data_IF_464375281294
#
_entry.id   IF_464375281294
#
_cell.length_a   1.000
_cell.length_b   1.000
_cell.length_c   1.000
_cell.angle_alpha   90.00
_cell.angle_beta   90.00
_cell.angle_gamma   90.00
#
_symmetry.space_group_name_H-M   'P 1'
#
loop_
_entity.id
_entity.type
_entity.pdbx_description
1 polymer ?
#
# COMPACT_ATOMS: atom_id res chain seq x y z
N UNK A 1 -11.12 -51.64 60.49
CA UNK A 1 -11.27 -52.55 59.35
C UNK A 1 -11.06 -52.05 58.16
N UNK A 2 -9.61 -52.62 57.76
CA UNK A 2 -9.25 -52.90 56.40
C UNK A 2 -9.83 -52.08 55.12
N UNK A 3 -8.73 -52.23 53.85
CA UNK A 3 -7.81 -52.72 53.62
C UNK A 3 -6.85 -52.01 52.65
N UNK A 4 -5.59 -51.68 52.79
CA UNK A 4 -4.89 -51.18 51.51
C UNK A 4 -5.07 -52.01 50.19
N UNK A 5 -4.83 -51.49 49.47
CA UNK A 5 -4.59 -51.71 48.04
C UNK A 5 -3.47 -50.50 47.60
N UNK A 6 -1.89 -50.87 47.34
CA UNK A 6 -1.11 -50.55 46.61
C UNK A 6 -1.55 -51.02 45.17
N UNK A 7 -1.33 -50.35 44.03
CA UNK A 7 -0.72 -50.65 42.83
C UNK A 7 0.15 -49.64 41.93
N UNK A 8 1.12 -50.76 41.77
CA UNK A 8 2.76 -50.16 41.23
C UNK A 8 2.89 -49.84 40.16
N UNK A 9 3.25 -48.66 39.71
CA UNK A 9 3.94 -47.96 38.54
C UNK A 9 4.40 -48.84 37.78
N UNK A 10 4.43 -48.93 36.54
CA UNK A 10 5.63 -49.27 35.62
C UNK A 10 5.96 -47.85 34.76
N UNK A 11 7.41 -47.03 35.04
CA UNK A 11 7.33 -46.16 34.16
C UNK A 11 8.10 -47.02 32.47
N UNK A 12 7.91 -45.96 31.61
CA UNK A 12 8.00 -46.30 30.19
C UNK A 12 9.06 -45.36 29.95
N UNK A 13 10.62 -45.08 29.86
CA UNK A 13 11.39 -44.88 29.75
C UNK A 13 11.43 -44.71 28.47
N UNK A 14 11.45 -43.29 27.96
CA UNK A 14 11.63 -43.01 26.32
C UNK A 14 12.77 -42.27 26.21
N UNK A 15 13.93 -42.90 25.37
CA UNK A 15 15.12 -43.07 25.34
C UNK A 15 15.19 -42.21 23.54
N UNK A 16 15.80 -40.64 24.13
CA UNK A 16 16.39 -39.93 22.91
C UNK A 16 17.13 -40.61 22.02
N UNK A 17 16.82 -40.71 21.24
CA UNK A 17 17.36 -41.18 19.39
C UNK A 17 17.78 -39.28 19.20
N UNK A 18 18.78 -38.78 19.49
CA UNK A 18 19.38 -37.68 18.35
C UNK A 18 20.41 -37.70 18.04
N UNK A 19 20.75 -37.44 16.68
CA UNK A 19 21.70 -37.71 16.09
C UNK A 19 22.65 -38.47 14.99
N UNK A 20 21.60 -38.53 13.71
CA UNK A 20 22.40 -38.98 12.64
C UNK A 20 21.41 -38.67 11.22
N UNK A 21 21.29 -37.12 11.04
CA UNK A 21 20.95 -37.34 9.27
C UNK A 21 21.77 -35.93 8.94
N UNK A 22 22.98 -35.11 9.51
CA UNK A 22 23.44 -33.81 8.96
C UNK A 22 24.43 -33.84 8.11
N UNK A 23 25.22 -35.02 8.07
CA UNK A 23 26.49 -35.02 7.59
C UNK A 23 26.10 -35.71 6.39
N UNK A 24 25.11 -36.43 5.98
CA UNK A 24 24.93 -36.88 3.97
C UNK A 24 24.40 -36.09 3.46
N UNK A 25 23.89 -35.11 3.84
CA UNK A 25 23.23 -33.54 2.83
C UNK A 25 23.89 -32.71 2.51
N UNK A 26 25.15 -32.78 2.92
CA UNK A 26 26.53 -31.65 2.52
C UNK A 26 27.47 -32.41 1.55
N UNK A 27 27.44 -33.67 1.19
CA UNK A 27 28.21 -34.18 0.51
C UNK A 27 27.62 -34.25 -0.78
N UNK A 28 26.17 -34.10 -0.91
CA UNK A 28 25.39 -34.74 -2.61
C UNK A 28 25.69 -33.22 -2.77
N UNK A 29 25.97 -32.23 -2.35
CA UNK A 29 26.36 -31.00 -2.85
C UNK A 29 27.43 -30.13 -3.83
N UNK A 30 28.25 -31.59 -3.40
CA UNK A 30 30.13 -30.71 -4.08
C UNK A 30 30.30 -31.74 -5.27
N UNK A 31 29.36 -32.41 -5.73
CA UNK A 31 29.91 -33.44 -6.53
C UNK A 31 29.67 -32.74 -8.25
N UNK A 32 28.42 -31.60 -7.81
CA UNK A 32 27.95 -31.45 -9.48
C UNK A 32 28.64 -30.20 -10.17
N UNK A 33 29.70 -29.85 -9.81
CA UNK A 33 30.46 -28.75 -10.39
C UNK A 33 31.88 -29.00 -10.48
N UNK A 34 31.86 -29.96 -11.76
CA UNK A 34 33.13 -30.21 -12.90
C UNK A 34 32.70 -30.84 -14.06
N UNK A 35 32.86 -30.45 -15.33
CA UNK A 35 32.73 -30.61 -16.39
C UNK A 35 31.84 -29.90 -17.61
N UNK A 36 32.42 -28.67 -17.95
CA UNK A 36 32.93 -28.64 -19.57
C UNK A 36 33.15 -27.40 -20.58
N UNK A 37 34.33 -27.55 -20.31
CA UNK A 37 34.91 -26.17 -21.28
C UNK A 37 35.01 -26.98 -22.43
N UNK A 38 35.22 -26.14 -23.47
CA UNK A 38 35.24 -25.92 -24.91
C UNK A 38 34.45 -26.03 -26.06
N UNK A 39 34.31 -24.93 -26.98
CA UNK A 39 34.09 -24.43 -28.10
C UNK A 39 33.82 -23.11 -28.53
N UNK A 40 35.09 -22.86 -28.94
CA UNK A 40 35.10 -21.97 -29.66
C UNK A 40 34.39 -21.94 -31.36
N UNK A 41 33.84 -21.44 -32.01
CA UNK A 41 34.23 -21.12 -32.94
C UNK A 41 33.17 -19.78 -33.70
N UNK A 42 34.29 -18.94 -34.01
CA UNK A 42 33.33 -17.69 -34.65
C UNK A 42 32.66 -17.94 -36.55
N UNK A 43 32.63 -16.96 -36.74
CA UNK A 43 32.41 -16.99 -38.36
C UNK A 43 31.15 -15.51 -38.92
N UNK A 44 31.21 -14.86 -39.18
CA UNK A 44 31.32 -13.75 -39.88
C UNK A 44 29.71 -13.21 -40.22
N UNK A 45 29.09 -12.18 -40.54
CA UNK A 45 29.43 -11.01 -41.59
C UNK A 45 29.08 -11.29 -43.11
N UNK A 46 27.67 -11.16 -43.12
CA UNK A 46 26.91 -10.24 -44.61
C UNK A 46 25.63 -9.62 -44.14
N UNK A 47 25.43 -8.71 -44.51
CA UNK A 47 24.87 -7.38 -45.25
C UNK A 47 23.73 -7.49 -46.54
N UNK A 48 23.00 -6.64 -45.84
CA UNK A 48 21.62 -5.69 -47.43
C UNK A 48 20.87 -7.08 -47.56
N UNK A 49 19.78 -6.68 -46.87
CA UNK A 49 18.49 -6.00 -48.12
C UNK A 49 17.77 -5.50 -47.64
N UNK A 50 16.72 -3.75 -48.24
CA UNK A 50 15.56 -3.28 -47.74
C UNK A 50 14.41 -4.16 -48.55
N UNK A 51 13.67 -3.98 -48.03
CA UNK A 51 12.35 -3.91 -48.46
C UNK A 51 10.97 -3.45 -47.62
N UNK A 52 10.29 -2.22 -48.21
CA UNK A 52 8.74 -1.99 -47.60
C UNK A 52 7.59 -2.95 -48.06
N UNK A 53 7.14 -3.24 -46.91
CA UNK A 53 6.01 -2.46 -47.11
C UNK A 53 4.33 -2.60 -45.22
N UNK A 54 3.94 -1.91 -45.07
CA UNK A 54 3.26 -1.59 -44.05
C UNK A 54 1.92 -2.32 -44.13
N UNK A 55 0.82 -2.29 -43.28
CA UNK A 55 0.24 -2.63 -41.67
C UNK A 55 -0.73 -2.93 -41.68
N UNK A 56 -0.39 -3.90 -40.60
CA UNK A 56 -1.66 -4.43 -39.29
C UNK A 56 -1.40 -5.74 -38.37
N UNK A 57 -2.57 -4.96 -37.65
CA UNK A 57 -2.48 -6.07 -36.28
C UNK A 57 -2.06 -5.10 -34.59
N UNK A 58 -1.97 -4.79 -34.26
CA UNK A 58 -2.15 -4.50 -32.61
C UNK A 58 -2.11 -5.67 -32.19
N UNK A 59 -1.24 -6.73 -32.24
CA UNK A 59 -1.29 -7.70 -30.80
C UNK A 59 -0.78 -6.98 -30.00
N UNK A 60 -1.20 -6.98 -28.67
CA UNK A 60 -0.68 -6.28 -27.01
C UNK A 60 0.04 -8.03 -26.45
N UNK A 61 1.23 -7.73 -26.06
CA UNK A 61 1.71 -8.89 -25.44
C UNK A 61 3.19 -8.16 -25.48
N UNK A 62 3.25 -7.56 -24.96
CA UNK A 62 5.47 -7.12 -24.23
C UNK A 62 5.52 -7.43 -22.67
N UNK A 63 5.62 -9.21 -23.07
CA UNK A 63 6.00 -9.69 -21.78
C UNK A 63 7.66 -9.86 -22.09
N UNK A 64 8.68 -8.92 -21.49
CA UNK A 64 10.20 -8.51 -21.32
C UNK A 64 10.36 -9.57 -20.70
N UNK A 65 10.22 -10.85 -20.71
CA UNK A 65 11.53 -11.58 -20.04
C UNK A 65 12.81 -11.30 -20.00
N UNK A 66 13.42 -10.91 -19.20
CA UNK A 66 14.64 -10.61 -18.69
C UNK A 66 15.23 -11.37 -17.77
N UNK A 67 16.57 -12.54 -17.93
CA UNK A 67 17.09 -13.21 -17.52
C UNK A 67 17.46 -12.63 -16.50
N UNK A 68 18.11 -13.33 -14.84
CA UNK A 68 18.20 -12.80 -13.69
C UNK A 68 19.52 -12.01 -13.79
N UNK A 69 20.59 -11.23 -13.71
CA UNK A 69 21.41 -10.77 -13.28
C UNK A 69 21.73 -10.42 -12.04
N UNK A 70 22.68 -10.89 -11.22
CA UNK A 70 22.69 -10.48 -10.01
C UNK A 70 21.99 -10.32 -8.62
N UNK A 71 21.87 -10.78 -7.62
CA UNK A 71 20.87 -10.73 -6.11
C UNK A 71 20.37 -9.50 -5.85
N UNK A 72 19.60 -8.60 -6.76
CA UNK A 72 18.86 -8.10 -6.44
C UNK A 72 17.97 -8.31 -6.74
N UNK A 73 16.52 -8.35 -5.58
CA UNK A 73 15.26 -8.24 -5.56
C UNK A 73 15.03 -7.30 -6.29
N UNK A 74 14.66 -8.07 -7.91
CA UNK A 74 13.85 -7.06 -8.59
C UNK A 74 12.72 -6.53 -7.59
N UNK A 75 12.32 -5.55 -7.38
CA UNK A 75 10.91 -5.16 -6.80
C UNK A 75 9.96 -5.29 -8.41
N UNK A 76 9.00 -5.98 -8.05
CA UNK A 76 8.03 -5.92 -9.26
C UNK A 76 7.74 -5.02 -9.37
N UNK A 77 7.43 -4.40 -10.41
CA UNK A 77 6.57 -2.88 -10.79
C UNK A 77 4.95 -3.26 -10.51
N UNK A 78 4.68 -2.76 -9.75
CA UNK A 78 3.39 -2.45 -9.20
C UNK A 78 2.85 -1.10 -10.38
N UNK A 79 1.55 -1.47 -11.05
CA UNK A 79 1.23 -0.47 -12.35
C UNK A 79 0.21 0.62 -11.21
N UNK A 80 -0.11 0.49 -10.21
CA UNK A 80 -1.16 0.94 -9.08
C UNK A 80 -0.20 1.84 -8.09
N UNK A 81 0.90 1.84 -8.21
CA UNK A 81 1.59 2.40 -7.45
C UNK A 81 3.18 2.99 -7.78
N UNK A 82 3.75 2.18 -8.88
CA UNK A 82 4.75 3.09 -9.76
C UNK A 82 4.41 3.79 -11.02
N UNK A 83 2.87 3.59 -11.01
CA UNK A 83 2.33 4.32 -12.40
C UNK A 83 1.81 5.82 -12.02
N UNK A 84 1.54 6.52 -12.68
CA UNK A 84 0.38 7.79 -12.85
C UNK A 84 -1.19 6.89 -12.52
N UNK A 85 -0.96 6.24 -12.84
CA UNK A 85 -2.39 5.46 -12.26
C UNK A 85 -2.73 5.87 -10.34
N UNK A 86 -1.64 6.11 -9.85
CA UNK A 86 -1.56 6.13 -8.59
C UNK A 86 -2.53 7.73 -8.14
N UNK A 87 -2.49 8.54 -8.86
CA UNK A 87 -2.90 9.90 -8.94
C UNK A 87 -4.64 10.08 -9.08
N UNK A 88 -5.11 8.49 -9.33
CA UNK A 88 -6.80 8.46 -9.22
C UNK A 88 -7.00 8.23 -7.94
N UNK A 89 -5.98 7.58 -6.90
CA UNK A 89 -6.10 7.20 -5.43
C UNK A 89 -5.95 8.60 -4.77
N UNK A 90 -5.58 9.82 -5.05
CA UNK A 90 -5.44 11.30 -4.51
C UNK A 90 -6.78 11.88 -5.06
N UNK A 91 -7.55 11.26 -5.99
CA UNK A 91 -8.69 12.02 -6.35
C UNK A 91 -10.00 12.31 -4.79
N UNK A 92 -9.69 12.14 -3.47
CA UNK A 92 -10.31 12.35 -2.41
C UNK A 92 -9.89 13.66 -1.72
N UNK A 93 -8.22 13.70 -1.96
CA UNK A 93 -7.97 14.85 -1.58
C UNK A 93 -8.13 16.12 -2.39
N UNK A 94 -7.49 15.76 -3.63
CA UNK A 94 -8.52 16.82 -4.64
C UNK A 94 -10.19 17.30 -4.50
N UNK A 95 -10.77 16.32 -4.23
CA UNK A 95 -11.87 16.72 -4.06
C UNK A 95 -12.10 17.75 -2.53
N UNK A 96 -11.50 17.09 -1.55
CA UNK A 96 -11.15 18.08 -0.23
C UNK A 96 -10.61 19.78 -0.65
N UNK A 97 -9.80 19.41 -1.21
CA UNK A 97 -9.07 20.57 -1.79
C UNK A 97 -9.39 21.70 -2.65
N UNK A 98 -10.57 21.46 -3.70
CA UNK A 98 -11.19 22.02 -4.60
C UNK A 98 -12.99 21.89 -3.94
N UNK A 99 -13.07 21.87 -2.27
CA UNK A 99 -14.63 21.90 -1.99
C UNK A 99 -15.21 22.91 -1.99
N UNK A 100 -14.72 24.43 -1.97
CA UNK A 100 -15.39 25.51 -2.23
C UNK A 100 -15.49 25.84 -3.59
N UNK A 101 -15.65 25.01 -4.54
CA UNK A 101 -15.86 24.83 -6.13
C UNK A 101 -16.53 24.04 -6.57
N UNK A 102 -16.37 22.77 -5.86
CA UNK A 102 -17.49 21.89 -6.24
C UNK A 102 -18.84 22.14 -5.58
N UNK A 103 -20.18 21.59 -6.29
CA UNK A 103 -21.31 21.60 -6.00
C UNK A 103 -21.47 20.11 -5.06
N UNK A 104 -22.41 20.22 -3.90
CA UNK A 104 -22.49 19.41 -2.73
C UNK A 104 -22.24 17.80 -2.98
N UNK A 105 -22.09 17.47 -3.83
CA UNK A 105 -22.29 16.23 -3.95
C UNK A 105 -20.77 15.63 -4.95
N UNK A 106 -20.12 17.05 -4.93
CA UNK A 106 -18.66 16.95 -6.25
C UNK A 106 -17.76 16.22 -4.99
N UNK A 107 -17.45 16.62 -3.83
CA UNK A 107 -16.68 16.13 -2.72
C UNK A 107 -16.73 14.27 -3.16
N UNK A 108 -18.07 13.92 -2.01
CA UNK A 108 -18.44 12.56 -2.52
C UNK A 108 -18.18 11.67 -3.49
N UNK A 109 -18.29 12.32 -4.66
CA UNK A 109 -18.12 11.49 -6.22
C UNK A 109 -16.70 11.72 -6.30
N UNK A 110 -15.80 12.74 -5.93
CA UNK A 110 -14.15 12.17 -5.58
C UNK A 110 -13.64 11.03 -4.62
N UNK A 111 -14.57 10.75 -3.30
CA UNK A 111 -14.26 9.41 -2.41
C UNK A 111 -14.70 8.19 -3.56
N UNK A 112 -15.69 8.56 -4.16
CA UNK A 112 -16.28 6.93 -5.06
C UNK A 112 -15.36 6.52 -6.08
N UNK A 113 -14.06 7.47 -6.96
CA UNK A 113 -12.99 7.62 -7.80
C UNK A 113 -12.01 6.68 -7.37
N UNK A 114 -11.67 7.55 -5.75
CA UNK A 114 -10.81 7.32 -4.99
C UNK A 114 -11.03 5.20 -4.71
N UNK A 115 -12.25 4.97 -4.36
CA UNK A 115 -12.86 3.90 -4.24
C UNK A 115 -12.83 2.90 -4.84
N UNK A 116 -12.87 3.11 -6.38
CA UNK A 116 -12.81 2.36 -7.71
C UNK A 116 -11.49 2.33 -7.81
N UNK A 117 -10.73 2.71 -7.15
CA UNK A 117 -9.54 3.10 -7.86
C UNK A 117 -9.03 1.76 -6.78
N UNK A 118 -9.23 1.79 -5.29
CA UNK A 118 -8.62 1.21 -4.54
C UNK A 118 -9.26 -0.99 -4.81
N UNK A 119 -10.77 -0.27 -5.17
CA UNK A 119 -11.20 -1.79 -5.07
C UNK A 119 -10.62 -2.49 -6.34
N UNK A 120 -10.14 -1.89 -7.87
CA UNK A 120 -9.10 -2.49 -8.38
C UNK A 120 -7.84 -2.62 -8.29
N UNK A 121 -6.66 -1.74 -7.88
CA UNK A 121 -6.27 -2.73 -7.05
C UNK A 121 -6.34 -3.53 -6.31
N UNK A 122 -6.70 -3.95 -5.54
CA UNK A 122 -7.25 -5.22 -4.55
C UNK A 122 -7.51 -6.38 -5.60
N UNK A 123 -8.68 -6.06 -6.49
CA UNK A 123 -8.79 -7.26 -7.39
C UNK A 123 -7.47 -8.03 -8.22
N UNK A 124 -6.85 -6.77 -9.04
CA UNK A 124 -5.63 -7.16 -9.32
C UNK A 124 -4.80 -8.17 -8.84
N UNK A 125 -4.30 -7.94 -7.42
CA UNK A 125 -3.11 -8.58 -6.23
C UNK A 125 -3.95 -9.60 -6.13
N UNK A 126 -5.38 -9.55 -5.31
CA UNK A 126 -5.64 -10.82 -4.90
C UNK A 126 -5.88 -11.56 -6.13
N UNK A 127 -6.34 -11.35 -7.20
CA UNK A 127 -6.50 -12.31 -8.09
C UNK A 127 -4.90 -12.92 -8.54
N UNK A 128 -3.89 -12.33 -9.08
CA UNK A 128 -2.45 -13.31 -9.19
C UNK A 128 -2.43 -13.71 -7.98
N UNK A 129 -2.52 -13.13 -7.00
CA UNK A 129 -2.12 -14.26 -5.75
C UNK A 129 -2.95 -15.37 -5.50
N UNK A 130 -4.29 -15.52 -6.24
CA UNK A 130 -5.24 -16.70 -6.32
C UNK A 130 -4.50 -17.47 -7.21
N UNK A 131 -4.08 -17.26 -8.43
CA UNK A 131 -3.79 -17.71 -9.21
C UNK A 131 -2.19 -18.43 -9.13
N UNK A 132 -1.08 -17.40 -8.32
CA UNK A 132 0.24 -18.11 -7.82
C UNK A 132 0.20 -19.17 -7.20
N UNK A 133 -0.79 -19.12 -5.76
CA UNK A 133 -0.81 -19.33 -4.25
C UNK A 133 -1.94 -19.78 -3.88
N UNK A 134 -3.22 -19.66 -4.47
CA UNK A 134 -4.45 -20.59 -4.86
C UNK A 134 -5.26 -19.72 -3.89
N UNK A 135 -6.55 -19.98 -3.20
CA UNK A 135 -7.69 -19.09 -2.73
C UNK A 135 -7.32 -18.55 -1.79
N UNK A 136 -6.88 -19.19 -0.69
CA UNK A 136 -6.47 -18.04 0.56
C UNK A 136 -5.13 -17.72 0.49
N UNK A 137 -4.41 -17.35 -0.11
CA UNK A 137 -3.29 -16.10 -0.10
C UNK A 137 -3.85 -14.93 -1.19
N UNK A 138 -5.07 -15.34 -2.12
CA UNK A 138 -6.10 -14.16 -2.74
C UNK A 138 -6.72 -13.49 -1.67
N UNK A 139 -7.55 -14.25 -0.92
CA UNK A 139 -7.91 -13.64 0.37
C UNK A 139 -6.97 -12.74 1.37
N UNK A 140 -5.90 -13.60 1.54
CA UNK A 140 -5.53 -12.65 2.76
C UNK A 140 -4.73 -11.26 1.37
N UNK A 141 -4.08 -11.40 0.45
CA UNK A 141 -3.61 -10.37 -0.29
C UNK A 141 -4.58 -9.32 -0.83
N UNK A 142 -5.78 -9.50 -0.66
CA UNK A 142 -7.02 -8.91 -1.08
C UNK A 142 -7.25 -8.40 0.33
N UNK A 143 -7.47 -8.72 1.38
CA UNK A 143 -7.96 -8.07 2.74
C UNK A 143 -6.58 -6.94 3.36
N UNK A 144 -5.57 -7.83 2.80
CA UNK A 144 -4.08 -6.62 3.57
C UNK A 144 -4.13 -5.27 2.55
N UNK A 145 -4.30 -5.43 1.08
CA UNK A 145 -4.27 -4.48 -0.02
C UNK A 145 -5.17 -3.49 0.42
N UNK A 146 -6.91 -4.10 0.46
CA UNK A 146 -7.80 -2.85 0.58
C UNK A 146 -7.76 -2.48 1.80
N UNK A 147 -7.38 -2.87 2.69
CA UNK A 147 -7.47 -2.13 4.55
C UNK A 147 -6.12 -1.33 4.38
N UNK A 148 -4.85 -1.73 3.81
CA UNK A 148 -4.04 -0.84 3.41
C UNK A 148 -3.74 0.51 2.45
N UNK A 149 -4.86 0.56 1.51
CA UNK A 149 -5.49 1.16 0.57
C UNK A 149 -6.59 2.26 0.95
N UNK A 150 -7.53 1.74 1.81
CA UNK A 150 -8.37 2.70 2.54
C UNK A 150 -7.56 3.51 3.53
N UNK A 151 -6.72 3.14 4.02
CA UNK A 151 -6.45 4.04 5.30
C UNK A 151 -4.85 4.90 5.08
N UNK A 152 -3.71 4.32 4.20
CA UNK A 152 -3.31 4.94 3.50
C UNK A 152 -3.43 5.80 2.42
N UNK A 153 -4.62 5.57 1.12
CA UNK A 153 -5.10 6.78 0.34
C UNK A 153 -6.55 7.51 0.78
N UNK A 154 -6.39 6.47 1.75
CA UNK A 154 -8.36 6.97 1.43
C UNK A 154 -8.81 8.18 2.85
N UNK A 155 -8.82 7.38 4.14
CA UNK A 155 -8.95 7.62 4.96
C UNK A 155 -7.97 9.29 6.03
N UNK A 156 -6.50 8.81 6.28
CA UNK A 156 -5.45 9.41 6.44
C UNK A 156 -5.73 10.45 5.79
N UNK A 157 -5.14 10.35 4.27
CA UNK A 157 -4.83 11.53 4.02
C UNK A 157 -6.16 12.99 3.76
N UNK A 158 -7.18 12.34 3.33
CA UNK A 158 -8.62 13.12 3.36
C UNK A 158 -8.74 13.80 4.25
N UNK A 159 -8.64 13.21 5.29
CA UNK A 159 -8.97 13.55 6.71
C UNK A 159 -7.87 14.95 7.02
N UNK A 160 -6.23 14.49 6.39
CA UNK A 160 -5.63 15.79 6.84
C UNK A 160 -5.77 16.97 5.77
N UNK A 161 -5.81 16.58 4.81
CA UNK A 161 -6.33 17.54 4.06
C UNK A 161 -7.58 18.77 4.08
N UNK A 162 -8.66 18.29 4.50
CA UNK A 162 -9.67 18.51 5.29
C UNK A 162 -9.45 19.61 6.37
N UNK A 163 -8.61 19.42 6.99
CA UNK A 163 -7.99 19.64 8.05
C UNK A 163 -7.35 21.36 7.79
N UNK A 164 -6.80 20.84 6.74
CA UNK A 164 -5.35 22.08 6.32
C UNK A 164 -6.91 22.91 5.52
N UNK A 165 -7.15 22.36 4.54
CA UNK A 165 -8.44 23.37 3.83
C UNK A 165 -9.30 24.51 4.97
N UNK A 166 -9.71 24.04 6.01
CA UNK A 166 -10.75 24.01 7.08
C UNK A 166 -10.24 25.02 7.51
N UNK A 167 -8.42 25.14 8.46
CA UNK A 167 -8.29 25.46 8.71
C UNK A 167 -7.50 27.50 8.14
N UNK A 168 -7.26 26.71 6.94
CA UNK A 168 -6.36 27.48 5.79
C UNK A 168 -7.91 28.69 5.58
N UNK A 169 -9.26 28.36 5.35
CA UNK A 169 -10.40 29.24 5.42
C UNK A 169 -10.48 29.77 7.02
N UNK A 170 -10.35 29.59 8.35
CA UNK A 170 -10.34 29.99 9.33
C UNK A 170 -9.25 31.25 9.08
N UNK A 171 -7.88 31.21 8.94
CA UNK A 171 -7.24 32.00 8.58
C UNK A 171 -7.50 32.91 8.05
N UNK A 172 -7.75 32.95 6.70
CA UNK A 172 -8.18 33.85 6.19
C UNK A 172 -9.09 34.79 6.40
N UNK A 173 -10.35 34.07 7.20
CA UNK A 173 -11.80 34.53 7.45
C UNK A 173 -11.29 35.64 9.04
N UNK A 174 -10.16 35.80 9.30
CA UNK A 174 -9.43 36.64 10.72
C UNK A 174 -8.72 37.79 10.14
N UNK A 175 -8.82 37.58 8.57
CA UNK A 175 -7.17 38.65 7.89
C UNK A 175 -8.27 39.72 8.14
N UNK A 176 -7.90 40.94 8.45
CA UNK A 176 -8.37 42.62 8.31
C UNK A 176 -9.03 42.99 7.10
N UNK A 177 -9.99 43.21 6.55
CA UNK A 177 -10.59 43.67 5.04
C UNK A 177 -9.82 44.54 4.37
N UNK A 178 -8.76 45.60 5.31
CA UNK A 178 -7.88 46.33 4.54
C UNK A 178 -6.62 45.59 3.87
N UNK A 179 -6.50 44.51 4.71
CA UNK A 179 -5.06 43.59 3.98
C UNK A 179 -6.12 43.16 2.36
N UNK A 180 -6.17 43.85 1.82
CA UNK A 180 -6.52 43.39 0.00
C UNK A 180 -5.36 42.48 -0.37
N UNK A 181 -5.40 41.59 -0.35
CA UNK A 181 -4.34 40.72 -1.06
C UNK A 181 -4.67 40.87 -2.60
N UNK A 182 -4.60 42.02 -2.97
CA UNK A 182 -4.17 42.09 -4.74
C UNK A 182 -3.31 41.50 -5.22
N UNK A 183 -3.58 40.61 -5.60
CA UNK A 183 -2.75 39.49 -5.85
C UNK A 183 -2.89 39.42 -7.64
N UNK A 184 -2.64 39.62 -8.63
CA UNK A 184 -3.06 39.77 -9.78
C UNK A 184 -4.46 40.75 -10.63
N UNK A 185 -4.96 40.91 -9.98
CA UNK A 185 -6.19 41.19 -10.49
C UNK A 185 -7.26 40.64 -9.78
N UNK A 186 -7.07 39.82 -9.31
CA UNK A 186 -8.38 38.27 -8.36
C UNK A 186 -8.86 39.04 -7.85
N UNK A 187 -10.42 39.17 -7.57
CA UNK A 187 -11.16 39.36 -6.78
C UNK A 187 -11.44 38.79 -5.29
N UNK A 188 -11.20 39.95 -4.20
CA UNK A 188 -11.35 38.93 -2.88
C UNK A 188 -11.73 37.63 -2.70
N UNK A 189 -13.27 37.33 -3.10
CA UNK A 189 -13.99 36.37 -3.09
C UNK A 189 -13.09 34.92 -4.00
N UNK A 190 -12.59 35.30 -5.22
CA UNK A 190 -11.71 34.55 -5.73
C UNK A 190 -10.41 34.21 -4.96
N UNK A 191 -10.00 34.92 -4.65
CA UNK A 191 -8.66 34.59 -3.01
C UNK A 191 -9.55 33.47 -2.00
N UNK A 192 -9.92 33.94 -1.77
CA UNK A 192 -10.74 33.38 -0.21
C UNK A 192 -10.88 31.87 -1.14
N UNK A 193 -11.53 31.76 -2.19
CA UNK A 193 -11.55 30.14 -2.27
C UNK A 193 -10.39 29.75 -3.31
N UNK A 194 -9.55 30.45 -3.86
CA UNK A 194 -7.95 30.11 -4.27
C UNK A 194 -7.17 29.18 -3.42
N UNK A 195 -6.69 30.20 -2.47
CA UNK A 195 -6.07 30.01 -1.35
C UNK A 195 -6.11 28.93 -0.42
N UNK A 196 -6.68 28.35 0.74
CA UNK A 196 -6.99 27.09 1.02
C UNK A 196 -6.59 25.97 -0.28
N UNK A 197 -7.60 25.96 -1.14
CA UNK A 197 -7.54 25.34 -2.40
C UNK A 197 -5.88 24.82 -2.89
N UNK A 198 -4.89 25.87 -2.66
CA UNK A 198 -3.70 25.70 -3.07
C UNK A 198 -3.20 25.18 -1.92
N UNK A 199 -3.02 25.81 -0.86
CA UNK A 199 -2.27 25.09 0.81
C UNK A 199 -2.66 23.31 0.34
N UNK A 200 -4.46 23.12 0.02
CA UNK A 200 -4.19 21.90 0.10
C UNK A 200 -3.80 20.75 -0.72
N UNK A 201 -3.72 21.12 -1.74
CA UNK A 201 -3.01 20.51 -2.99
C UNK A 201 -1.41 20.60 -2.50
N UNK A 202 -0.71 21.17 -2.12
CA UNK A 202 0.28 21.66 -2.01
C UNK A 202 0.98 20.72 -1.02
N UNK A 203 -0.50 20.46 -0.07
CA UNK A 203 0.18 19.73 0.81
C UNK A 203 0.27 18.36 1.28
N UNK A 204 -0.28 17.87 -0.30
CA UNK A 204 -0.55 16.51 -0.95
C UNK A 204 0.49 15.89 -0.79
N UNK A 205 1.90 16.50 -1.23
CA UNK A 205 3.08 15.53 -1.73
C UNK A 205 3.54 15.55 -0.51
N UNK A 206 3.79 16.17 0.67
CA UNK A 206 4.57 16.23 2.24
C UNK A 206 4.02 15.79 3.08
N UNK A 207 2.47 15.14 2.94
CA UNK A 207 1.80 13.81 4.02
C UNK A 207 1.67 12.59 3.16
N UNK A 208 1.81 12.71 1.89
CA UNK A 208 1.95 11.14 1.36
C UNK A 208 2.95 10.04 2.08
N UNK A 209 4.29 10.40 1.50
CA UNK A 209 5.25 9.40 2.35
C UNK A 209 5.41 9.29 3.77
N UNK A 210 5.09 10.21 4.33
CA UNK A 210 4.98 9.80 6.28
C UNK A 210 3.89 9.07 6.28
N UNK A 211 2.69 9.17 5.65
CA UNK A 211 1.24 8.40 5.86
C UNK A 211 1.70 6.94 5.64
N UNK A 212 2.02 6.93 4.32
CA UNK A 212 2.87 5.48 3.26
C UNK A 212 3.48 4.96 4.55
N UNK A 213 4.73 5.49 5.04
CA UNK A 213 5.39 4.68 6.05
C UNK A 213 4.41 4.22 7.25
N UNK A 214 3.57 5.36 7.91
CA UNK A 214 3.35 5.08 9.34
C UNK A 214 2.04 3.52 9.00
N UNK A 215 1.73 3.50 7.98
CA UNK A 215 0.38 2.59 7.27
C UNK A 215 1.35 1.29 7.13
N UNK A 216 2.53 1.26 6.95
CA UNK A 216 2.81 0.59 6.34
C UNK A 216 3.80 -0.62 7.69
N UNK A 217 4.08 0.03 8.73
CA UNK A 217 4.46 0.02 9.73
C UNK A 217 3.44 -0.82 11.01
N UNK A 218 2.21 -0.19 10.87
CA UNK A 218 1.40 -0.84 11.31
C UNK A 218 0.20 -1.71 10.98
N UNK A 219 0.12 -1.80 9.64
CA UNK A 219 -0.23 -2.84 8.79
C UNK A 219 0.59 -4.31 9.04
N UNK A 220 1.96 -3.76 9.10
CA UNK A 220 3.01 -5.15 9.20
C UNK A 220 2.63 -5.85 11.10
N UNK A 221 2.86 -4.77 11.60
CA UNK A 221 2.93 -5.00 13.34
C UNK A 221 1.69 -5.77 13.67
N UNK A 222 0.18 -5.48 12.72
CA UNK A 222 -1.43 -5.63 12.61
C UNK A 222 -2.03 -6.48 11.78
N UNK A 223 -2.44 -5.81 11.18
CA UNK A 223 -3.38 -6.71 10.14
C UNK A 223 -2.27 -7.92 9.36
N UNK A 224 -1.34 -7.34 8.45
CA UNK A 224 -0.46 -8.47 7.81
C UNK A 224 -0.42 -9.44 9.41
N UNK A 225 0.31 -9.56 10.14
CA UNK A 225 0.91 -9.88 11.41
C UNK A 225 -0.41 -11.05 11.50
N UNK A 226 -1.93 -10.74 11.74
CA UNK A 226 -2.67 -11.56 12.26
C UNK A 226 -3.18 -12.80 10.70
N UNK A 227 -3.30 -12.01 9.73
CA UNK A 227 -3.96 -12.24 8.70
C UNK A 227 -2.90 -13.55 8.56
N UNK A 228 -1.43 -13.65 8.40
CA UNK A 228 -0.65 -14.45 7.96
C UNK A 228 0.13 -15.55 9.17
N UNK A 229 -1.31 -15.82 10.22
CA UNK A 229 -0.70 -15.94 11.68
C UNK A 229 0.20 -16.11 11.99
N UNK A 230 1.52 -15.18 11.65
CA UNK A 230 2.09 -15.00 12.72
C UNK A 230 2.44 -14.39 14.04
N UNK A 231 1.16 -14.30 14.75
CA UNK A 231 0.83 -13.73 15.98
C UNK A 231 1.60 -15.26 17.24
N UNK A 232 2.01 -15.44 17.82
CA UNK A 232 2.51 -16.35 18.92
C UNK A 232 2.43 -15.94 20.19
N UNK A 233 1.31 -15.03 20.55
CA UNK A 233 1.11 -14.85 21.96
C UNK A 233 0.02 -14.30 21.89
N UNK A 234 -1.07 -14.34 22.81
CA UNK A 234 -2.24 -13.40 23.17
C UNK A 234 -2.25 -11.81 22.93
N UNK A 235 -0.66 -11.59 23.88
CA UNK A 235 -0.70 -10.18 23.94
C UNK A 235 -0.49 -9.69 22.19
N UNK A 236 0.25 -10.49 21.20
CA UNK A 236 0.04 -9.67 19.97
C UNK A 236 -0.81 -9.53 19.47
N UNK A 237 -1.84 -10.52 19.63
CA UNK A 237 -3.14 -10.18 19.21
C UNK A 237 -3.53 -8.57 19.65
N UNK A 238 -3.46 -8.60 21.24
CA UNK A 238 -4.08 -7.44 21.92
C UNK A 238 -3.10 -5.84 21.47
N UNK A 239 -1.79 -6.07 20.72
CA UNK A 239 -1.36 -5.32 20.10
C UNK A 239 -1.93 -5.03 19.21
N UNK A 240 -1.94 -5.91 18.09
CA UNK A 240 -2.78 -5.41 16.70
C UNK A 240 -3.63 -5.03 17.05
N UNK A 241 -4.75 -5.37 17.67
CA UNK A 241 -5.96 -4.77 17.78
C UNK A 241 -6.38 -3.26 18.34
N UNK A 242 -5.27 -2.89 19.10
CA UNK A 242 -4.71 -1.29 19.50
C UNK A 242 -3.97 -0.39 18.32
N UNK A 243 -3.37 -1.24 17.39
CA UNK A 243 -2.93 -0.17 16.39
C UNK A 243 -4.15 0.07 15.61
N UNK A 244 -4.78 -1.48 15.17
CA UNK A 244 -6.06 -1.12 14.38
C UNK A 244 -7.04 -0.30 15.04
N UNK A 245 -6.77 -0.01 15.77
CA UNK A 245 -8.11 0.84 16.46
C UNK A 245 -7.56 2.08 16.53
N UNK A 246 -6.30 2.52 16.72
CA UNK A 246 -5.38 3.85 16.82
C UNK A 246 -5.76 4.25 15.21
N UNK A 247 -5.11 3.61 14.30
CA UNK A 247 -5.58 3.60 12.90
C UNK A 247 -6.74 4.07 12.09
N UNK A 248 -8.05 3.72 13.00
CA UNK A 248 -9.04 3.56 12.46
C UNK A 248 -9.91 5.13 13.29
N UNK A 249 -9.35 5.27 14.69
CA UNK A 249 -10.08 6.21 15.34
C UNK A 249 -9.28 7.55 14.75
N UNK A 250 -7.98 8.15 14.22
CA UNK A 250 -7.87 8.85 13.96
C UNK A 250 -8.49 9.99 12.89
N UNK A 251 -8.64 8.99 11.86
CA UNK A 251 -9.62 9.86 10.88
C UNK A 251 -10.62 10.28 10.78
N UNK A 252 -11.64 10.08 11.61
CA UNK A 252 -13.04 10.11 11.91
C UNK A 252 -12.59 11.55 13.09
N UNK A 253 -11.43 11.51 13.63
CA UNK A 253 -11.49 12.17 14.76
C UNK A 253 -10.69 13.69 14.63
N UNK A 254 -9.93 13.40 13.13
CA UNK A 254 -9.80 14.62 12.15
C UNK A 254 -10.84 15.29 11.85
N UNK A 255 -11.52 14.39 10.76
CA UNK A 255 -12.89 14.76 10.27
C UNK A 255 -13.69 15.70 11.27
N UNK A 256 -14.05 15.52 12.51
CA UNK A 256 -14.85 15.92 13.25
C UNK A 256 -13.92 16.91 13.99
N UNK A 257 -12.80 17.51 14.36
CA UNK A 257 -11.78 18.73 14.34
C UNK A 257 -11.94 19.81 13.12
N UNK A 258 -12.48 18.96 12.04
CA UNK A 258 -12.18 19.86 10.97
C UNK A 258 -13.38 20.11 10.55
N UNK A 259 -14.54 19.96 11.16
CA UNK A 259 -16.10 20.37 11.15
C UNK A 259 -15.72 21.33 12.17
N UNK A 260 -15.49 20.92 13.15
CA UNK A 260 -14.94 22.63 14.44
C UNK A 260 -14.82 23.62 13.70
N UNK A 261 -13.37 23.49 13.08
CA UNK A 261 -12.87 24.47 12.31
C UNK A 261 -13.50 25.17 11.26
N UNK A 262 -14.14 24.85 10.70
CA UNK A 262 -14.94 25.05 9.49
C UNK A 262 -15.97 25.93 10.52
N UNK A 263 -16.90 25.06 11.23
CA UNK A 263 -18.28 26.11 11.89
C UNK A 263 -17.56 27.26 12.24
N UNK A 264 -15.97 27.21 12.51
CA UNK A 264 -15.35 28.93 13.71
C UNK A 264 -15.01 29.58 12.53
N UNK A 265 -15.25 29.45 10.83
CA UNK A 265 -14.71 30.26 10.24
C UNK A 265 -16.10 30.91 8.84
N UNK A 266 -17.16 30.71 9.56
CA UNK A 266 -18.15 30.97 9.17
C UNK A 266 -18.55 32.15 9.94
#
# INVERSE_FOLDING_TARGET
>A
MHKKNHHKSRGASFRLVHGESNKNLKQRLSRSTLSRTSGVRAFTKDKEEMTTSSPSSISSSAETVVAPVNGVEKKEYDIYRDSPLRYMGYANECGEAFAAWLPPFGVPATYGVAAVYVLADTFDKAIKANKEKGMKEGVIVGLDTVTWQMLASVFWPGSFIRVTVNLTNLLVSKLPADLSLDIGGLDAATIEKALPTAIGLMTIPFIVKPIDKTIDWAMEESVTKVLRGKCESPGDYVKAAGIVGACLAVPPTLFSFAGVIGDLAV
#
